data_IF_690357212077
#
_entry.id   IF_690357212077
#
_cell.length_a   1.000
_cell.length_b   1.000
_cell.length_c   1.000
_cell.angle_alpha   90.00
_cell.angle_beta   90.00
_cell.angle_gamma   90.00
#
_symmetry.space_group_name_H-M   'P 1'
#
loop_
_entity.id
_entity.type
_entity.pdbx_description
1 polymer ?
#
# COMPACT_ATOMS: atom_id res chain seq x y z
N UNK A 1 -2.64 6.23 -9.27
CA UNK A 1 -3.56 7.05 -8.01
C UNK A 1 -3.05 8.86 -7.89
N UNK A 2 -2.46 9.08 -7.56
CA UNK A 2 -1.74 10.91 -7.58
C UNK A 2 -2.25 11.62 -8.83
N UNK A 3 -2.21 11.01 -10.29
CA UNK A 3 -2.53 11.42 -11.18
C UNK A 3 -4.11 11.41 -11.87
N UNK A 4 -4.89 10.45 -11.46
CA UNK A 4 -5.93 9.54 -11.69
C UNK A 4 -6.76 10.18 -11.42
N UNK A 5 -7.30 10.13 -10.23
CA UNK A 5 -8.75 10.19 -9.13
C UNK A 5 -8.59 11.80 -8.67
N UNK A 6 -7.95 13.10 -9.46
CA UNK A 6 -8.35 14.16 -9.02
C UNK A 6 -7.94 14.27 -7.92
N UNK A 7 -7.36 14.07 -6.55
CA UNK A 7 -7.29 13.90 -5.32
C UNK A 7 -6.36 14.96 -5.18
N UNK A 8 -5.89 15.99 -3.84
CA UNK A 8 -5.30 16.79 -3.67
C UNK A 8 -4.48 15.94 -2.81
N UNK A 9 -3.22 16.62 -2.71
CA UNK A 9 -2.08 16.18 -1.89
C UNK A 9 -2.50 16.58 0.01
N UNK A 10 -2.42 15.98 0.78
CA UNK A 10 -2.71 16.06 2.32
C UNK A 10 -1.33 17.32 2.42
N UNK A 11 -1.64 17.81 3.30
CA UNK A 11 -0.46 19.23 3.64
C UNK A 11 0.97 19.03 3.63
N UNK A 12 0.99 17.80 4.63
CA UNK A 12 2.33 17.04 4.46
C UNK A 12 3.18 16.60 2.79
N UNK A 13 2.47 16.47 1.50
CA UNK A 13 2.40 16.23 0.51
C UNK A 13 2.46 14.29 0.62
N UNK A 14 2.76 13.92 -0.61
CA UNK A 14 2.05 12.28 -0.28
C UNK A 14 3.69 11.69 -0.39
N UNK A 15 4.98 11.99 0.24
CA UNK A 15 6.06 11.64 0.08
C UNK A 15 6.44 11.38 1.77
N UNK A 16 5.42 12.79 2.76
CA UNK A 16 5.60 12.29 4.09
C UNK A 16 4.90 11.58 4.50
N UNK A 17 4.78 11.03 6.11
CA UNK A 17 3.77 10.27 6.55
C UNK A 17 3.18 11.44 7.27
N UNK A 18 1.89 11.60 6.92
CA UNK A 18 0.71 12.37 7.42
C UNK A 18 0.58 12.06 9.10
N UNK A 19 0.13 13.48 9.52
CA UNK A 19 -0.40 13.48 10.83
C UNK A 19 -0.85 12.63 11.25
N UNK A 20 -1.21 11.80 12.46
CA UNK A 20 -2.54 11.13 13.03
C UNK A 20 -4.10 11.57 12.85
N UNK A 21 -3.70 12.70 13.26
CA UNK A 21 -4.68 13.39 12.91
C UNK A 21 -5.60 13.87 11.76
N UNK A 22 -4.78 13.61 10.92
CA UNK A 22 -5.45 13.67 9.41
C UNK A 22 -6.15 12.12 8.95
N UNK A 23 -7.13 11.92 9.04
CA UNK A 23 -8.00 10.72 8.80
C UNK A 23 -8.66 10.94 7.46
N UNK A 24 -8.30 11.54 6.26
CA UNK A 24 -8.50 12.32 5.26
C UNK A 24 -8.52 11.00 4.15
N UNK A 25 -9.18 10.42 3.09
CA UNK A 25 -8.66 9.58 2.16
C UNK A 25 -7.41 10.01 1.51
N UNK A 26 -7.13 10.87 0.87
CA UNK A 26 -5.30 11.09 0.37
C UNK A 26 -5.00 10.78 1.66
N UNK A 27 -4.70 11.31 3.08
CA UNK A 27 -3.91 11.43 4.22
C UNK A 27 -3.78 9.33 4.20
N UNK A 28 -4.45 8.81 4.28
CA UNK A 28 -4.74 7.54 4.23
C UNK A 28 -3.62 7.04 3.21
N UNK A 29 -4.51 7.41 1.78
CA UNK A 29 -3.07 6.86 0.49
C UNK A 29 -1.92 7.10 1.12
N UNK A 30 -1.29 8.41 1.00
CA UNK A 30 -0.23 8.78 1.52
C UNK A 30 0.55 7.61 2.16
N UNK A 31 -0.25 7.95 3.79
CA UNK A 31 0.52 6.57 4.66
C UNK A 31 -0.14 5.00 4.30
N UNK A 32 -0.58 4.72 3.65
CA UNK A 32 0.25 3.39 3.23
C UNK A 32 0.98 3.00 2.17
N UNK A 33 1.42 3.88 1.47
CA UNK A 33 2.58 4.37 0.63
C UNK A 33 3.27 5.00 1.29
N UNK A 34 3.82 5.58 2.17
CA UNK A 34 4.88 5.41 3.36
C UNK A 34 5.45 4.61 4.11
N UNK A 35 4.31 3.42 4.56
CA UNK A 35 4.85 2.42 5.34
C UNK A 35 5.36 1.87 4.56
N UNK A 36 4.78 1.16 3.15
CA UNK A 36 4.98 0.39 1.93
C UNK A 36 6.43 0.52 1.71
N UNK A 37 6.80 2.33 1.85
CA UNK A 37 8.07 2.46 1.44
C UNK A 37 9.44 2.20 2.43
N UNK A 38 8.30 2.38 3.63
CA UNK A 38 9.73 2.64 5.00
C UNK A 38 9.92 0.66 5.53
N UNK A 39 8.69 0.25 5.50
CA UNK A 39 8.97 -1.15 5.97
C UNK A 39 9.66 -2.43 4.84
N UNK A 40 9.00 -2.00 3.89
CA UNK A 40 9.61 -2.89 2.73
C UNK A 40 10.66 -2.20 1.10
N UNK A 41 10.65 -1.31 1.62
CA UNK A 41 11.23 -0.56 0.08
C UNK A 41 12.86 0.47 0.28
N UNK A 42 12.88 0.28 1.49
CA UNK A 42 14.21 0.96 2.07
C UNK A 42 14.79 0.53 2.74
N UNK A 43 13.81 -0.86 3.65
CA UNK A 43 14.81 -1.30 4.76
C UNK A 43 15.77 -1.87 5.08
N UNK A 44 17.08 -2.17 5.02
CA UNK A 44 17.62 -2.39 5.58
C UNK A 44 17.87 -3.98 6.03
N UNK A 45 16.79 -4.39 7.02
CA UNK A 45 16.53 -5.66 7.15
C UNK A 45 14.97 -5.64 7.14
N UNK A 46 14.24 -7.00 6.97
CA UNK A 46 13.01 -6.94 7.20
C UNK A 46 12.50 -6.91 8.61
N UNK A 47 13.03 -6.61 9.32
CA UNK A 47 12.90 -7.13 10.62
C UNK A 47 13.20 -6.14 11.52
N UNK A 48 11.45 -5.90 12.44
CA UNK A 48 11.46 -4.61 13.51
C UNK A 48 11.16 -5.59 14.71
N UNK A 49 11.39 -4.45 16.31
CA UNK A 49 10.89 -5.23 17.51
C UNK A 49 9.10 -5.10 17.36
N UNK A 50 8.91 -6.20 18.20
CA UNK A 50 7.31 -6.53 18.10
C UNK A 50 6.69 -4.90 19.01
N UNK A 51 7.37 -3.86 19.32
CA UNK A 51 6.31 -2.45 19.94
C UNK A 51 6.27 -1.67 18.47
N UNK A 52 7.48 -1.39 17.88
CA UNK A 52 7.29 -1.29 16.64
C UNK A 52 6.29 -1.53 15.03
N UNK A 53 6.19 -2.87 15.56
CA UNK A 53 5.51 -3.79 14.17
C UNK A 53 4.51 -3.37 15.21
N UNK A 54 4.19 -3.39 16.20
CA UNK A 54 2.57 -3.36 16.77
C UNK A 54 1.73 -1.73 16.26
N UNK A 55 2.77 -1.15 16.60
CA UNK A 55 2.12 0.20 15.77
C UNK A 55 2.04 0.25 14.39
N UNK A 56 3.08 -0.38 13.71
CA UNK A 56 2.79 0.19 12.17
C UNK A 56 1.33 -0.58 11.96
N UNK A 57 1.62 -1.91 11.99
CA UNK A 57 0.27 -2.76 11.80
C UNK A 57 -0.83 -2.34 12.44
N UNK A 58 -0.71 -1.35 13.32
CA UNK A 58 -2.24 -0.65 13.97
C UNK A 58 -2.65 0.41 13.08
N UNK A 59 -1.53 1.39 12.57
CA UNK A 59 -1.47 2.30 11.79
C UNK A 59 -1.91 2.04 10.38
N UNK A 60 -1.33 1.17 9.46
CA UNK A 60 -1.86 0.49 8.69
C UNK A 60 -3.36 0.05 8.58
N UNK A 61 -3.71 -0.63 9.37
CA UNK A 61 -5.07 -1.41 9.70
C UNK A 61 -6.05 -0.54 9.40
N UNK A 62 -5.88 0.61 10.29
CA UNK A 62 -6.74 1.69 10.29
C UNK A 62 -7.05 2.67 9.08
N UNK A 63 -5.15 2.97 8.03
CA UNK A 63 -5.59 3.22 7.28
C UNK A 63 -6.58 2.63 6.09
N UNK A 64 -6.54 1.09 6.23
CA UNK A 64 -6.85 0.53 5.07
C UNK A 64 -8.58 -0.04 5.27
N UNK A 65 -8.80 -0.04 6.89
CA UNK A 65 -10.04 -0.14 7.02
C UNK A 65 -10.93 0.98 6.90
N UNK A 66 -10.35 2.55 6.95
CA UNK A 66 -11.15 3.61 6.43
C UNK A 66 -11.12 3.46 4.45
N UNK A 67 -9.85 3.17 4.31
CA UNK A 67 -9.89 3.41 2.60
C UNK A 67 -10.76 1.90 1.95
N UNK A 68 -10.93 0.93 2.79
CA UNK A 68 -11.89 -0.25 1.92
C UNK A 68 -13.04 -0.68 2.37
N UNK A 69 -13.33 0.35 3.71
CA UNK A 69 -14.51 -0.15 4.53
C UNK A 69 -13.98 -1.31 5.74
N UNK A 70 -14.89 -1.38 6.94
CA UNK A 70 -14.97 -2.26 7.96
C UNK A 70 -15.19 -3.79 7.98
N UNK A 71 -15.34 -4.24 6.94
CA UNK A 71 -15.49 -5.57 6.19
C UNK A 71 -14.47 -6.28 6.39
N UNK A 72 -13.43 -5.11 5.99
CA UNK A 72 -11.76 -5.83 5.78
C UNK A 72 -10.86 -6.12 6.97
N UNK A 73 -11.79 -5.78 8.27
CA UNK A 73 -10.95 -5.08 9.64
C UNK A 73 -10.75 -6.71 10.27
N UNK A 74 -11.62 -7.82 10.32
CA UNK A 74 -11.49 -9.27 10.54
C UNK A 74 -10.65 -9.75 9.85
N UNK A 75 -10.78 -10.08 8.33
CA UNK A 75 -9.37 -10.61 7.65
C UNK A 75 -8.24 -9.54 7.80
N UNK A 76 -8.02 -8.31 7.65
CA UNK A 76 -6.30 -7.86 8.43
C UNK A 76 -6.05 -8.81 9.53
N UNK A 77 -7.25 -8.23 10.92
CA UNK A 77 -6.76 -8.99 12.12
C UNK A 77 -6.43 -10.24 12.05
N UNK A 78 -6.80 -11.10 11.04
CA UNK A 78 -6.66 -12.76 10.74
C UNK A 78 -5.07 -12.77 10.36
N UNK A 79 -4.57 -11.59 9.64
CA UNK A 79 -3.34 -12.21 8.99
C UNK A 79 -1.90 -11.66 9.94
N UNK A 80 -2.70 -10.92 11.26
CA UNK A 80 -1.42 -10.43 11.98
C UNK A 80 -0.67 -11.09 13.01
N UNK A 81 -1.52 -12.72 12.59
CA UNK A 81 -1.25 -13.84 13.67
C UNK A 81 -1.54 -15.05 12.54
N UNK A 82 -1.20 -14.69 11.59
CA UNK A 82 -1.06 -16.22 10.77
C UNK A 82 0.15 -16.79 10.43
N UNK A 83 0.39 -17.67 10.60
CA UNK A 83 1.88 -18.10 10.47
C UNK A 83 2.63 -18.11 9.27
N UNK A 84 3.55 -17.43 9.57
CA UNK A 84 4.56 -17.45 8.49
C UNK A 84 5.52 -19.10 8.62
N UNK A 85 5.03 -20.00 8.73
CA UNK A 85 5.94 -21.21 8.22
C UNK A 85 6.71 -21.35 7.23
N UNK A 86 7.89 -21.77 7.28
CA UNK A 86 8.71 -21.70 5.93
C UNK A 86 8.14 -22.70 4.54
N UNK A 87 6.99 -23.52 4.76
CA UNK A 87 6.48 -23.90 3.79
C UNK A 87 5.09 -22.80 3.33
N UNK A 88 4.89 -22.00 3.79
CA UNK A 88 3.97 -20.87 3.67
C UNK A 88 5.06 -19.82 2.79
N UNK A 89 5.71 -19.78 3.53
CA UNK A 89 7.13 -18.81 2.93
C UNK A 89 7.08 -19.03 1.38
N UNK A 90 7.57 -19.88 0.67
CA UNK A 90 7.42 -19.73 -0.69
C UNK A 90 5.94 -19.62 -1.42
N UNK A 91 5.02 -19.99 -1.03
CA UNK A 91 3.40 -19.95 -1.26
C UNK A 91 3.42 -18.42 -1.32
N UNK A 92 3.48 -17.86 -0.07
CA UNK A 92 3.49 -16.46 -0.23
C UNK A 92 4.45 -15.64 -1.21
N UNK A 93 5.65 -16.05 -1.82
CA UNK A 93 6.49 -15.52 -2.00
C UNK A 93 6.35 -16.02 -3.60
N UNK A 94 5.82 -16.85 -4.06
CA UNK A 94 5.20 -16.79 -5.30
C UNK A 94 3.80 -16.00 -5.67
N UNK A 95 2.72 -16.19 -4.80
CA UNK A 95 1.51 -14.83 -4.70
C UNK A 95 2.40 -13.34 -4.90
N UNK A 96 3.42 -12.75 -4.06
CA UNK A 96 3.82 -11.65 -4.24
C UNK A 96 4.44 -11.37 -5.76
N UNK A 97 4.93 -12.75 -6.37
CA UNK A 97 5.81 -12.67 -7.64
C UNK A 97 4.19 -12.26 -8.68
N UNK A 98 3.18 -12.85 -8.43
CA UNK A 98 2.06 -12.80 -8.96
C UNK A 98 1.86 -11.68 -9.36
N UNK A 99 1.30 -10.96 -8.06
CA UNK A 99 0.73 -9.52 -7.86
C UNK A 99 1.83 -8.41 -8.49
N UNK A 100 3.01 -8.72 -8.26
CA UNK A 100 3.88 -7.80 -8.67
C UNK A 100 3.54 -7.89 -10.59
N UNK A 101 3.86 -9.44 -11.12
CA UNK A 101 3.48 -9.20 -12.34
C UNK A 101 2.17 -8.71 -13.06
N UNK A 102 1.22 -8.97 -12.41
CA UNK A 102 -0.47 -7.85 -12.27
C UNK A 102 -0.39 -6.94 -12.12
N UNK A 103 0.43 -6.37 -11.22
CA UNK A 103 0.83 -4.69 -10.91
C UNK A 103 1.45 -3.90 -12.15
N UNK A 104 2.68 -4.64 -12.70
CA UNK A 104 3.68 -4.67 -13.62
C UNK A 104 2.60 -4.63 -15.03
N UNK A 105 1.67 -5.02 -15.38
CA UNK A 105 0.80 -5.51 -16.42
C UNK A 105 -0.23 -4.25 -16.58
N UNK A 106 -0.84 -4.07 -15.42
CA UNK A 106 -1.69 -3.46 -14.75
C UNK A 106 -1.30 -1.49 -15.50
N UNK A 107 0.03 -1.50 -15.21
CA UNK A 107 0.76 -0.17 -15.20
C UNK A 107 1.17 0.01 -16.33
N UNK A 108 1.88 -1.48 -17.57
CA UNK A 108 2.14 -1.67 -18.72
C UNK A 108 0.50 -1.03 -19.99
N UNK A 109 -0.02 -1.89 -19.62
CA UNK A 109 -1.54 -1.36 -19.94
C UNK A 109 -2.20 0.59 -20.11
N UNK A 110 -1.74 0.58 -18.69
CA UNK A 110 -2.27 1.87 -18.50
C UNK A 110 -1.13 2.97 -19.29
N UNK A 111 0.09 2.60 -19.61
CA UNK A 111 0.70 3.53 -19.90
C UNK A 111 0.84 3.63 -21.85
N UNK A 112 0.21 2.53 -22.10
CA UNK A 112 -0.16 2.19 -23.10
C UNK A 112 -1.66 3.03 -23.87
N UNK A 113 -2.81 2.74 -22.99
CA UNK A 113 -3.50 3.86 -22.92
C UNK A 113 -3.65 5.55 -22.50
N UNK A 114 -2.03 5.72 -22.01
CA UNK A 114 -2.05 6.98 -21.78
C UNK A 114 -1.35 7.76 -23.00
N UNK A 115 -0.31 6.74 -23.68
CA UNK A 115 0.10 7.11 -25.31
C UNK A 115 -0.88 7.34 -26.21
N UNK A 116 -2.12 6.19 -26.10
CA UNK A 116 -2.91 6.79 -27.56
C UNK A 116 -3.78 8.05 -27.04
N UNK A 117 -4.21 8.67 -25.94
CA UNK A 117 -4.98 9.26 -25.77
C UNK A 117 -4.11 10.77 -25.64
N UNK A 118 -3.02 10.77 -25.87
CA UNK A 118 -1.90 12.06 -26.18
C UNK A 118 -1.93 12.45 -28.05
N UNK A 119 -2.02 10.72 -28.14
CA UNK A 119 -1.86 11.02 -29.75
C UNK A 119 -3.15 11.90 -30.55
N UNK A 120 -4.54 11.07 -30.10
CA UNK A 120 -5.18 11.79 -30.27
C UNK A 120 -5.80 13.22 -29.85
N UNK A 121 -4.94 13.93 -29.17
CA UNK A 121 -4.84 15.11 -28.42
C UNK A 121 -4.06 16.35 -29.38
N UNK A 122 -3.01 15.51 -29.97
CA UNK A 122 -2.70 16.15 -31.47
C UNK A 122 -3.23 16.75 -32.69
#
# INVERSE_FOLDING_TARGET
LRNICSLSPPATGWDALPPATDMSTEADIARVKYFRNTVYGHAKKASVDDATFNVYWQDIKDALVRLGGPVYGVAIDDLKNECMDPVFEEYYRELLKEWKRDDDNTKDKLDEIHWMLKEQMK
#
